data_IF_817218695764
#
_entry.id   IF_817218695764
#
_cell.length_a   1.000
_cell.length_b   1.000
_cell.length_c   1.000
_cell.angle_alpha   90.00
_cell.angle_beta   90.00
_cell.angle_gamma   90.00
#
_symmetry.space_group_name_H-M   'P 1'
#
loop_
_entity.id
_entity.type
_entity.pdbx_description
1 polymer ?
#
# COMPACT_ATOMS: atom_id res chain seq x y z
N UNK A 1 34.21 -3.66 13.76
CA UNK A 1 32.95 -4.63 13.37
C UNK A 1 32.39 -4.09 11.46
N UNK A 2 32.23 -5.14 10.74
CA UNK A 2 31.99 -4.71 9.83
C UNK A 2 30.45 -4.13 9.64
N UNK A 3 30.09 -3.01 8.88
CA UNK A 3 28.94 -2.74 8.55
C UNK A 3 27.98 -3.36 7.95
N UNK A 4 26.78 -3.94 7.80
CA UNK A 4 26.28 -4.84 6.31
C UNK A 4 24.49 -3.71 6.49
N UNK A 5 24.39 -3.91 5.00
CA UNK A 5 22.95 -3.72 4.54
C UNK A 5 22.23 -4.63 4.04
N UNK A 6 21.12 -4.94 4.71
CA UNK A 6 19.74 -5.88 4.16
C UNK A 6 18.74 -5.25 3.73
N UNK A 7 19.73 -5.31 1.97
CA UNK A 7 18.54 -4.22 1.48
C UNK A 7 16.76 -5.65 0.72
N UNK A 8 16.16 -4.66 0.82
CA UNK A 8 14.86 -5.32 0.67
C UNK A 8 14.07 -4.80 -0.57
N UNK A 9 13.74 -5.51 -1.95
CA UNK A 9 12.74 -5.64 -2.92
C UNK A 9 11.42 -6.04 -2.45
N UNK A 10 10.47 -5.54 -2.56
CA UNK A 10 8.66 -6.07 -1.45
C UNK A 10 8.20 -5.77 -3.41
N UNK A 11 7.65 -7.18 -3.35
CA UNK A 11 6.43 -7.12 -4.13
C UNK A 11 5.08 -7.27 -3.47
N UNK A 12 4.60 -6.48 -3.45
CA UNK A 12 2.98 -6.26 -3.18
C UNK A 12 1.64 -6.88 -4.35
N UNK A 13 1.73 -8.42 -4.20
CA UNK A 13 0.66 -8.95 -4.93
C UNK A 13 -0.74 -8.45 -4.55
N UNK A 14 -1.62 -7.99 -5.03
CA UNK A 14 -2.51 -7.54 -4.54
C UNK A 14 -3.81 -8.84 -4.72
N UNK A 15 -4.90 -8.56 -4.48
CA UNK A 15 -6.59 -9.22 -3.94
C UNK A 15 -7.25 -8.37 -2.79
N UNK A 16 -8.41 -8.38 -3.29
CA UNK A 16 -10.05 -8.17 -2.60
C UNK A 16 -9.41 -8.48 -1.42
N UNK A 17 -9.73 -9.25 -0.48
CA UNK A 17 -9.78 -9.89 0.83
C UNK A 17 -8.39 -9.45 1.28
N UNK A 18 -7.42 -9.25 0.59
CA UNK A 18 -5.93 -9.13 1.48
C UNK A 18 -5.65 -7.67 1.70
N UNK A 19 -6.19 -6.07 1.57
CA UNK A 19 -6.05 -4.89 1.13
C UNK A 19 -5.42 -4.55 2.97
N UNK A 20 -6.43 -5.04 3.53
CA UNK A 20 -6.03 -4.90 5.52
C UNK A 20 -5.03 -5.68 5.87
N UNK A 21 -4.80 -7.10 5.34
CA UNK A 21 -3.84 -8.11 5.68
C UNK A 21 -2.27 -7.03 5.28
N UNK A 22 -2.48 -6.67 4.02
CA UNK A 22 -0.73 -6.12 3.21
C UNK A 22 -0.49 -4.57 3.87
N UNK A 23 -1.85 -4.05 4.58
CA UNK A 23 -1.62 -2.53 5.25
C UNK A 23 -0.51 -3.19 6.18
N UNK A 24 -1.13 -4.32 6.75
CA UNK A 24 -0.32 -4.21 8.21
C UNK A 24 1.09 -4.96 8.14
N UNK A 25 1.46 -5.78 7.32
CA UNK A 25 2.45 -6.22 6.88
C UNK A 25 3.11 -5.20 6.06
N UNK A 26 2.85 -3.96 5.26
CA UNK A 26 3.48 -2.93 4.83
C UNK A 26 3.97 -1.83 6.33
N UNK A 27 2.85 -1.99 6.92
CA UNK A 27 3.53 -1.20 8.58
C UNK A 27 4.29 -1.79 9.02
N UNK A 28 4.35 -2.88 9.40
CA UNK A 28 5.24 -4.05 10.54
C UNK A 28 7.10 -3.84 9.27
N UNK A 29 6.90 -3.87 8.30
CA UNK A 29 8.03 -3.29 7.24
C UNK A 29 8.51 -1.51 7.70
N UNK A 30 7.58 -0.36 7.49
CA UNK A 30 7.93 0.40 8.09
C UNK A 30 8.28 0.71 9.35
N UNK A 31 8.08 -0.07 10.31
CA UNK A 31 8.54 0.07 11.59
C UNK A 31 10.28 -0.76 12.02
N UNK A 32 9.75 -1.95 10.90
CA UNK A 32 11.51 -2.50 11.13
C UNK A 32 12.71 -1.32 10.34
N UNK A 33 12.41 -0.83 9.65
CA UNK A 33 13.11 0.26 9.00
C UNK A 33 13.45 1.33 9.67
N UNK A 34 12.06 2.11 10.02
CA UNK A 34 11.95 3.01 11.42
C UNK A 34 12.92 2.37 12.13
N UNK A 35 13.00 1.41 13.08
CA UNK A 35 13.89 1.21 13.99
C UNK A 35 15.36 1.15 13.96
N UNK A 36 15.54 0.52 12.56
CA UNK A 36 17.17 0.08 12.04
C UNK A 36 17.24 1.82 11.44
N UNK A 37 16.98 2.65 11.37
CA UNK A 37 16.94 4.49 10.89
C UNK A 37 17.61 4.67 12.26
N UNK A 38 16.52 4.92 13.56
CA UNK A 38 17.02 4.93 15.01
C UNK A 38 17.87 4.67 15.67
N UNK A 39 18.44 3.36 15.42
CA UNK A 39 19.69 2.63 16.07
C UNK A 39 20.48 3.37 15.08
N UNK A 40 20.94 3.34 14.04
CA UNK A 40 21.72 3.80 12.96
C UNK A 40 21.99 5.12 13.48
N UNK A 41 21.44 6.06 13.85
CA UNK A 41 21.18 7.75 14.23
C UNK A 41 22.07 7.85 15.29
N UNK A 42 22.20 6.87 16.33
CA UNK A 42 23.05 6.42 17.29
C UNK A 42 24.49 6.60 16.49
N UNK A 43 25.56 7.42 17.00
CA UNK A 43 27.10 7.71 16.53
C UNK A 43 27.68 6.53 17.51
N UNK A 44 27.83 7.08 18.77
CA UNK A 44 27.99 6.30 19.75
C UNK A 44 28.20 4.96 20.10
N UNK A 45 28.98 3.96 19.91
CA UNK A 45 28.43 2.80 19.69
C UNK A 45 28.48 2.15 21.67
N UNK A 46 29.01 2.97 22.34
CA UNK A 46 28.44 2.27 23.58
C UNK A 46 27.27 2.70 24.22
N UNK A 47 26.69 3.55 24.04
CA UNK A 47 25.64 4.68 23.76
C UNK A 47 24.60 3.72 23.21
N UNK A 48 25.01 3.48 21.96
CA UNK A 48 23.71 2.72 21.29
C UNK A 48 23.52 1.38 21.71
N UNK A 49 24.66 0.53 22.61
CA UNK A 49 24.48 -0.98 23.10
C UNK A 49 23.60 -0.78 24.33
N UNK A 50 23.18 0.40 24.67
CA UNK A 50 22.20 0.92 25.97
C UNK A 50 21.13 1.19 25.62
N UNK A 51 21.01 1.93 24.59
CA UNK A 51 20.07 3.11 23.87
C UNK A 51 18.29 2.15 23.82
N UNK A 52 17.38 2.51 24.55
CA UNK A 52 16.20 2.40 24.13
C UNK A 52 15.53 2.88 23.05
N UNK A 53 14.63 2.54 22.14
CA UNK A 53 13.55 2.77 21.20
C UNK A 53 13.10 4.53 21.43
N UNK A 54 12.53 4.04 22.93
CA UNK A 54 11.89 5.50 23.46
C UNK A 54 12.58 5.94 23.93
N UNK A 55 13.86 6.00 23.55
CA UNK A 55 14.71 7.43 24.60
C UNK A 55 15.04 8.73 22.88
N UNK A 56 14.36 8.46 22.19
CA UNK A 56 14.21 9.42 21.07
C UNK A 56 12.67 9.30 20.49
N UNK A 57 11.40 9.08 21.41
CA UNK A 57 10.15 9.11 20.61
C UNK A 57 9.44 8.94 21.81
N UNK A 58 7.80 9.40 21.78
CA UNK A 58 7.20 9.98 23.03
C UNK A 58 6.78 8.73 22.55
N UNK A 59 6.52 7.75 24.17
CA UNK A 59 5.97 6.37 24.04
C UNK A 59 4.69 6.28 24.07
N UNK A 60 3.52 7.66 24.62
CA UNK A 60 2.36 7.48 24.00
C UNK A 60 1.96 8.06 22.78
N UNK A 61 2.92 8.36 21.71
CA UNK A 61 2.32 8.34 20.89
C UNK A 61 2.10 7.17 20.12
N UNK A 62 0.52 6.56 19.40
CA UNK A 62 0.51 5.35 19.32
C UNK A 62 0.14 5.14 17.36
N UNK A 63 1.50 6.07 16.96
CA UNK A 63 1.96 5.36 15.82
C UNK A 63 3.11 4.51 15.73
N UNK A 64 3.57 4.40 17.16
CA UNK A 64 4.76 3.53 17.15
C UNK A 64 4.13 2.72 18.57
N UNK A 65 4.58 1.00 18.36
CA UNK A 65 4.02 0.16 18.67
C UNK A 65 5.44 -1.39 18.74
N UNK A 66 5.74 -1.86 17.92
CA UNK A 66 6.34 -3.08 17.73
C UNK A 66 7.75 -2.58 17.47
N UNK A 67 8.11 -1.14 16.91
CA UNK A 67 9.42 -0.62 16.22
C UNK A 67 10.63 -1.28 17.91
N UNK A 68 10.23 -0.90 19.02
CA UNK A 68 10.94 -1.03 20.07
C UNK A 68 11.22 -2.53 20.35
N UNK A 69 10.41 -3.64 19.72
CA UNK A 69 10.81 -4.98 19.61
C UNK A 69 12.02 -4.90 18.54
N UNK A 70 11.51 -4.79 17.67
CA UNK A 70 12.39 -4.36 16.36
C UNK A 70 13.99 -3.45 16.69
N UNK A 71 14.07 -2.59 16.99
CA UNK A 71 15.41 -2.23 17.46
C UNK A 71 16.12 -2.88 18.86
N UNK A 72 15.64 -3.41 19.66
CA UNK A 72 16.03 -4.48 20.31
C UNK A 72 16.63 -5.69 19.64
N UNK A 73 16.09 -6.35 18.76
CA UNK A 73 16.55 -7.17 18.19
C UNK A 73 17.87 -6.80 17.47
N UNK A 74 17.76 -6.03 16.25
CA UNK A 74 18.60 -5.63 16.02
C UNK A 74 19.97 -4.66 16.67
N UNK A 75 19.69 -4.22 17.69
CA UNK A 75 20.63 -4.05 18.38
C UNK A 75 21.57 -5.06 19.07
N UNK A 76 20.41 -6.24 19.33
CA UNK A 76 21.58 -7.81 20.02
C UNK A 76 22.43 -8.04 18.74
N UNK A 77 21.65 -8.34 17.31
CA UNK A 77 22.33 -8.81 16.06
C UNK A 77 23.68 -7.32 15.93
N UNK A 78 23.89 -6.59 16.30
CA UNK A 78 24.29 -5.44 16.12
C UNK A 78 26.01 -5.38 17.22
N UNK A 79 25.35 -6.35 17.84
CA UNK A 79 26.68 -7.05 18.70
C UNK A 79 27.75 -8.16 18.30
N UNK A 80 27.30 -8.44 16.95
CA UNK A 80 28.17 -9.36 16.20
C UNK A 80 28.67 -8.35 14.66
N UNK A 81 27.24 -8.09 14.09
CA UNK A 81 26.97 -7.51 12.70
C UNK A 81 26.04 -6.57 12.70
N UNK A 82 27.01 -5.15 12.68
CA UNK A 82 26.55 -4.20 12.55
C UNK A 82 25.08 -3.97 11.65
N UNK A 83 23.82 -4.08 10.98
CA UNK A 83 22.76 -4.38 10.17
C UNK A 83 22.12 -3.26 10.04
N UNK A 84 22.41 -2.71 8.93
CA UNK A 84 20.71 -1.66 8.26
C UNK A 84 19.77 -2.32 7.66
N UNK A 85 18.91 -1.53 7.78
CA UNK A 85 17.79 -2.34 6.74
C UNK A 85 17.26 -1.36 6.17
N UNK A 86 16.96 -2.00 4.68
CA UNK A 86 16.78 -0.25 3.70
C UNK A 86 15.61 -1.17 2.97
N UNK A 87 14.49 -0.51 2.92
CA UNK A 87 13.80 -0.99 1.37
C UNK A 87 13.98 0.09 0.18
N UNK A 88 14.36 -0.59 -1.24
CA UNK A 88 14.68 0.47 -2.41
C UNK A 88 14.18 0.11 -3.22
N UNK A 89 13.26 -0.87 -3.25
CA UNK A 89 12.43 -1.41 -4.46
C UNK A 89 11.18 -1.90 -3.81
N UNK A 90 10.03 -1.34 -4.52
CA UNK A 90 8.63 -1.53 -4.28
C UNK A 90 7.80 -2.13 -5.58
N UNK A 91 7.29 -2.99 -5.98
CA UNK A 91 6.68 -3.34 -6.88
C UNK A 91 5.07 -3.40 -6.51
N UNK A 92 3.62 -2.88 -6.89
CA UNK A 92 2.19 -3.41 -6.46
C UNK A 92 1.70 -3.43 -7.58
N UNK A 93 0.40 -4.47 -7.43
CA UNK A 93 -0.63 -4.05 -8.47
C UNK A 93 -1.80 -4.19 -7.10
N UNK A 94 -2.78 -3.84 -7.84
CA UNK A 94 -4.11 -3.82 -7.37
C UNK A 94 -3.97 -3.43 -5.68
N UNK A 95 -4.89 -4.12 -4.77
CA UNK A 95 -4.91 -3.47 -3.22
C UNK A 95 -3.23 -3.17 -2.76
N UNK A 96 -1.91 -4.13 -3.43
CA UNK A 96 -0.82 -3.92 -3.20
C UNK A 96 -0.15 -2.56 -4.02
N UNK A 97 -1.02 -2.10 -4.90
CA UNK A 97 -0.14 -1.37 -5.61
C UNK A 97 -0.88 0.45 -4.26
N UNK A 98 -1.60 0.29 -3.98
CA UNK A 98 -2.34 0.88 -2.67
C UNK A 98 -1.09 0.97 -1.77
N UNK A 99 -1.46 0.17 -0.92
CA UNK A 99 -0.05 -0.20 0.39
C UNK A 99 0.91 0.43 -0.14
N UNK A 100 1.79 -0.30 -1.45
CA UNK A 100 2.75 -0.28 -1.44
C UNK A 100 3.17 1.78 -1.94
N UNK A 101 2.56 2.11 -2.26
CA UNK A 101 2.60 3.61 -2.56
C UNK A 101 2.32 4.49 -0.96
N UNK A 102 2.03 4.30 -0.32
CA UNK A 102 1.95 4.49 0.80
C UNK A 102 2.99 4.38 1.90
N UNK A 103 3.35 2.82 1.78
CA UNK A 103 4.27 2.41 2.10
C UNK A 103 6.05 3.12 1.09
N UNK A 104 6.05 3.34 0.48
CA UNK A 104 6.92 4.15 -0.33
C UNK A 104 7.09 5.57 0.16
N UNK A 105 5.57 6.77 0.53
CA UNK A 105 5.61 7.53 0.82
C UNK A 105 6.20 7.59 2.52
N UNK A 106 5.96 7.14 3.41
CA UNK A 106 6.18 6.59 4.46
C UNK A 106 8.04 6.21 4.81
N UNK A 107 8.54 5.60 3.76
CA UNK A 107 10.00 4.92 4.04
C UNK A 107 10.34 6.39 3.45
N UNK A 108 10.19 7.49 2.35
CA UNK A 108 10.68 8.62 1.81
C UNK A 108 10.62 9.74 2.76
N UNK A 109 9.66 9.94 3.44
CA UNK A 109 9.57 11.36 4.20
C UNK A 109 9.47 10.51 5.93
N UNK A 110 9.70 9.72 6.20
CA UNK A 110 8.98 9.05 7.69
C UNK A 110 8.23 9.53 8.40
N UNK A 111 6.91 8.80 7.53
CA UNK A 111 5.42 9.67 7.53
C UNK A 111 4.63 8.67 8.30
N UNK A 112 3.79 8.81 9.17
CA UNK A 112 2.98 8.14 9.47
C UNK A 112 1.80 7.21 8.77
N UNK A 113 1.04 6.16 9.23
CA UNK A 113 0.60 5.32 8.11
C UNK A 113 -0.71 4.87 8.91
N UNK A 114 -0.93 5.81 9.87
CA UNK A 114 -2.09 5.38 11.40
C UNK A 114 -3.30 5.55 10.32
N UNK A 115 -3.44 6.55 9.81
CA UNK A 115 -4.69 7.22 9.07
C UNK A 115 -5.20 6.23 7.97
N UNK A 116 -3.98 5.71 7.43
CA UNK A 116 -4.69 4.56 6.24
C UNK A 116 -5.05 3.86 7.06
N UNK A 117 -4.87 3.32 7.91
CA UNK A 117 -5.83 1.91 8.98
C UNK A 117 -7.36 2.29 8.67
N UNK A 118 -7.49 3.53 9.18
CA UNK A 118 -8.53 3.98 9.89
C UNK A 118 -9.48 4.11 8.92
N UNK A 119 -8.79 4.62 7.48
CA UNK A 119 -9.35 4.79 6.23
C UNK A 119 -10.32 3.62 5.56
N UNK A 120 -9.41 2.37 5.52
CA UNK A 120 -9.22 1.09 5.47
C UNK A 120 -10.54 0.42 6.28
N UNK A 121 -10.71 1.11 7.45
CA UNK A 121 -11.82 0.69 8.36
C UNK A 121 -13.27 0.78 8.75
N UNK A 122 -13.19 2.66 7.87
CA UNK A 122 -14.34 3.40 7.95
C UNK A 122 -14.72 2.98 6.49
N UNK A 123 -14.23 2.93 5.34
CA UNK A 123 -14.54 3.04 3.70
C UNK A 123 -14.71 1.51 3.43
N UNK A 124 -13.77 0.49 3.89
CA UNK A 124 -14.00 -0.93 3.75
C UNK A 124 -15.12 -1.27 4.03
N UNK A 125 -15.81 -0.83 4.33
CA UNK A 125 -17.53 -1.43 3.98
C UNK A 125 -17.95 -1.21 2.58
N UNK A 126 -18.01 -2.06 1.78
CA UNK A 126 -18.92 -2.22 0.89
C UNK A 126 -19.90 -1.25 0.19
N UNK A 127 -20.74 -1.23 1.29
CA UNK A 127 -21.89 -0.24 1.14
C UNK A 127 -21.60 1.48 0.77
N UNK A 128 -20.57 1.84 1.14
CA UNK A 128 -19.82 2.95 1.06
C UNK A 128 -19.32 3.03 -0.79
N UNK A 129 -18.45 2.36 -1.08
CA UNK A 129 -17.94 2.31 -1.84
C UNK A 129 -18.82 1.74 -3.26
N UNK A 130 -19.95 1.39 -2.78
CA UNK A 130 -20.92 0.85 -4.13
C UNK A 130 -21.47 2.57 -4.76
N UNK A 131 -21.45 2.55 -6.15
CA UNK A 131 -21.90 3.29 -6.75
C UNK A 131 -23.82 3.36 -6.73
N UNK A 132 -24.71 4.49 -6.25
CA UNK A 132 -25.76 4.67 -5.75
C UNK A 132 -26.62 4.08 -6.57
N UNK A 133 -25.66 4.02 -7.62
CA UNK A 133 -27.08 3.22 -8.91
C UNK A 133 -26.18 1.64 -8.69
N UNK A 134 -25.69 1.44 -8.80
CA UNK A 134 -25.02 -0.33 -7.52
C UNK A 134 -26.26 -0.83 -6.71
N UNK A 135 -26.67 0.49 -5.80
CA UNK A 135 -27.34 0.10 -4.85
C UNK A 135 -28.95 -0.95 -5.02
N UNK A 136 -29.13 -2.23 -5.22
CA UNK A 136 -30.07 -2.81 -5.53
C UNK A 136 -31.18 -2.27 -4.84
N UNK A 137 -32.09 -1.75 -5.32
CA UNK A 137 -33.36 -1.37 -4.58
C UNK A 137 -33.85 -2.85 -3.76
N UNK A 138 -34.59 -2.71 -3.10
CA UNK A 138 -34.89 -3.93 -2.30
C UNK A 138 -35.92 -4.97 -2.88
N UNK A 139 -36.74 -4.51 -3.89
CA UNK A 139 -37.42 -5.18 -4.86
C UNK A 139 -37.07 -5.99 -6.41
N UNK A 140 -36.15 -5.22 -6.18
CA UNK A 140 -35.25 -5.27 -8.18
C UNK A 140 -34.74 -7.04 -8.32
N UNK A 141 -34.52 -8.12 -8.09
CA UNK A 141 -34.96 -9.26 -8.02
C UNK A 141 -36.19 -10.14 -7.28
N UNK A 142 -36.85 -9.30 -7.31
CA UNK A 142 -38.00 -10.63 -6.65
C UNK A 142 -38.53 -11.83 -6.81
N UNK A 143 -38.26 -12.40 -8.37
CA UNK A 143 -38.21 -13.36 -9.24
C UNK A 143 -37.19 -14.59 -8.44
N UNK A 144 -36.10 -14.24 -7.96
CA UNK A 144 -34.91 -14.69 -7.66
C UNK A 144 -34.97 -15.62 -6.45
N UNK A 145 -36.39 -15.69 -5.55
CA UNK A 145 -36.85 -15.89 -4.19
C UNK A 145 -36.85 -17.61 -4.06
N UNK A 146 -37.58 -18.25 -5.73
CA UNK A 146 -37.66 -19.80 -5.04
C UNK A 146 -36.16 -20.69 -5.21
N UNK A 147 -35.27 -19.93 -5.52
CA UNK A 147 -33.79 -20.67 -5.93
C UNK A 147 -33.17 -20.83 -4.68
N UNK A 148 -33.37 -19.35 -3.15
CA UNK A 148 -32.20 -18.51 -2.38
C UNK A 148 -33.24 -19.66 -1.00
N UNK A 149 -34.32 -20.09 -1.13
CA UNK A 149 -35.18 -20.61 -0.14
C UNK A 149 -34.57 -22.32 -0.44
N UNK A 150 -34.52 -22.82 -1.71
CA UNK A 150 -34.02 -24.42 -1.59
C UNK A 150 -32.35 -24.30 -1.19
N UNK A 151 -31.61 -23.72 -0.87
CA UNK A 151 -30.38 -23.42 -0.37
C UNK A 151 -30.19 -23.41 1.39
N UNK A 152 -31.45 -23.01 1.79
CA UNK A 152 -31.95 -22.97 2.99
C UNK A 152 -32.17 -24.32 4.26
N UNK A 153 -32.56 -24.77 3.33
CA UNK A 153 -32.92 -25.92 4.25
C UNK A 153 -31.35 -27.13 4.86
N UNK A 154 -30.14 -27.00 4.64
CA UNK A 154 -29.07 -27.93 4.68
C UNK A 154 -28.71 -27.57 5.38
N UNK A 155 -28.70 -26.15 6.55
CA UNK A 155 -27.82 -26.28 7.78
C UNK A 155 -26.75 -26.22 8.11
N UNK A 156 -25.79 -25.80 6.14
CA UNK A 156 -24.32 -25.27 6.57
C UNK A 156 -24.56 -23.66 6.06
N UNK A 157 -23.77 -22.85 7.21
CA UNK A 157 -23.33 -21.79 7.21
C UNK A 157 -24.03 -21.03 8.18
N UNK A 158 -22.92 -21.22 9.50
CA UNK A 158 -23.28 -20.21 10.17
C UNK A 158 -22.47 -18.98 10.31
N UNK A 159 -23.06 -18.22 8.94
CA UNK A 159 -22.32 -17.01 8.69
C UNK A 159 -23.52 -16.11 9.16
N UNK A 160 -23.07 -14.88 10.08
CA UNK A 160 -23.41 -13.25 10.32
C UNK A 160 -24.18 -12.88 9.49
N UNK A 161 -24.90 -12.63 9.99
CA UNK A 161 -26.74 -11.65 9.30
C UNK A 161 -25.72 -10.50 8.13
N UNK A 162 -24.89 -10.01 8.96
CA UNK A 162 -24.24 -8.63 8.11
C UNK A 162 -23.91 -9.55 6.16
N UNK A 163 -22.48 -10.73 7.02
CA UNK A 163 -21.83 -11.27 5.90
C UNK A 163 -22.71 -11.67 4.81
N UNK A 164 -24.05 -12.21 4.92
CA UNK A 164 -24.79 -12.93 4.44
C UNK A 164 -25.51 -11.56 3.55
N UNK A 165 -26.09 -10.42 3.98
CA UNK A 165 -26.68 -9.02 3.59
C UNK A 165 -25.02 -8.56 2.79
N UNK A 166 -23.97 -8.72 3.00
CA UNK A 166 -22.64 -7.96 1.99
C UNK A 166 -22.78 -8.87 0.97
N UNK A 167 -22.43 -10.37 0.79
CA UNK A 167 -22.45 -11.39 -0.06
C UNK A 167 -23.64 -11.34 -0.88
N UNK A 168 -25.11 -11.06 -0.66
CA UNK A 168 -26.19 -10.52 -1.01
C UNK A 168 -26.04 -9.19 -2.05
N UNK A 169 -25.31 -8.53 -1.90
CA UNK A 169 -24.75 -7.29 -2.35
C UNK A 169 -23.72 -7.58 -3.35
N UNK A 170 -22.57 -8.40 -3.13
CA UNK A 170 -21.81 -9.15 -4.13
C UNK A 170 -23.24 -9.75 -5.47
N UNK A 171 -23.06 -10.49 -5.13
CA UNK A 171 -23.83 -11.92 -5.80
C UNK A 171 -25.09 -10.87 -6.64
N UNK A 172 -25.79 -9.41 -6.62
CA UNK A 172 -26.81 -8.82 -6.71
C UNK A 172 -26.34 -7.24 -8.06
N UNK A 173 -24.78 -7.42 -7.33
CA UNK A 173 -23.86 -6.43 -8.11
C UNK A 173 -24.12 -6.84 -9.31
N UNK A 174 -24.59 -6.03 -10.68
CA UNK A 174 -24.18 -6.71 -11.83
C UNK A 174 -22.52 -6.64 -12.55
N UNK A 175 -22.26 -7.93 -13.37
CA UNK A 175 -21.40 -8.39 -13.75
C UNK A 175 -20.30 -7.85 -14.84
N UNK A 176 -21.16 -6.75 -14.67
CA UNK A 176 -20.89 -5.61 -16.16
C UNK A 176 -20.42 -3.93 -15.59
N UNK A 177 -20.86 -3.75 -14.92
CA UNK A 177 -20.83 -2.05 -14.12
C UNK A 177 -19.57 -2.35 -13.37
N UNK A 178 -19.01 -1.32 -12.98
CA UNK A 178 -17.70 -1.21 -12.28
C UNK A 178 -18.56 -1.00 -10.86
N UNK A 179 -18.51 -2.09 -9.69
CA UNK A 179 -18.83 -2.18 -8.84
C UNK A 179 -18.36 -0.64 -7.72
N UNK A 180 -17.60 -0.02 -8.01
CA UNK A 180 -16.86 0.78 -7.15
C UNK A 180 -17.06 2.13 -7.74
N UNK A 181 -17.75 2.93 -7.33
CA UNK A 181 -17.52 4.94 -7.97
C UNK A 181 -15.81 5.58 -8.69
N UNK A 182 -15.63 5.14 -8.98
CA UNK A 182 -14.45 6.23 -10.07
C UNK A 182 -13.92 6.98 -8.98
N UNK A 183 -14.70 7.87 -9.15
CA UNK A 183 -14.53 9.58 -8.02
C UNK A 183 -14.80 9.29 -6.75
N UNK A 184 -15.54 8.39 -6.12
CA UNK A 184 -15.38 8.20 -4.78
C UNK A 184 -13.93 7.69 -4.40
N UNK A 185 -14.02 6.56 -5.40
CA UNK A 185 -12.33 5.88 -5.09
C UNK A 185 -11.17 6.88 -5.24
N UNK A 186 -11.00 7.40 -6.16
CA UNK A 186 -9.99 8.38 -6.56
C UNK A 186 -10.13 9.51 -5.21
N UNK A 187 -11.25 9.90 -4.44
CA UNK A 187 -11.31 11.03 -3.69
C UNK A 187 -10.77 10.06 -2.05
N UNK A 188 -10.89 9.20 -1.90
CA UNK A 188 -10.46 8.21 -1.08
C UNK A 188 -9.01 8.05 -0.99
N UNK A 189 -8.47 7.63 -2.15
CA UNK A 189 -7.14 7.74 -2.23
C UNK A 189 -6.16 8.94 -2.19
N UNK A 190 -6.81 9.91 -2.27
CA UNK A 190 -6.15 11.48 -2.49
C UNK A 190 -6.49 11.49 -0.67
N UNK A 191 -7.23 11.79 -0.20
CA UNK A 191 -7.87 11.71 0.75
C UNK A 191 -6.29 10.99 1.58
N UNK A 192 -6.47 9.54 1.68
CA UNK A 192 -5.32 8.71 2.07
C UNK A 192 -4.11 9.45 2.17
N UNK A 193 -3.58 9.34 0.72
CA UNK A 193 -2.34 10.06 0.78
C UNK A 193 -2.25 11.50 1.26
N UNK A 194 -3.28 12.27 1.26
CA UNK A 194 -2.89 13.75 1.64
C UNK A 194 -2.95 13.85 3.41
N UNK A 195 -3.65 12.72 3.86
CA UNK A 195 -3.79 12.16 5.43
C UNK A 195 -2.44 11.84 5.92
N UNK A 196 -1.39 11.05 5.63
CA UNK A 196 0.04 10.72 5.63
C UNK A 196 0.73 12.54 6.23
N UNK A 197 0.30 13.49 5.58
CA UNK A 197 0.60 15.14 6.05
C UNK A 197 2.05 14.96 4.99
N UNK A 198 2.44 16.25 5.21
CA UNK A 198 3.97 16.34 5.01
C UNK A 198 5.39 15.80 6.06
N UNK A 199 6.37 16.07 5.55
CA UNK A 199 7.18 15.53 6.23
C UNK A 199 7.94 16.45 7.55
N UNK A 200 8.31 15.60 8.78
CA UNK A 200 8.23 16.59 9.94
C UNK A 200 9.25 17.86 10.03
N UNK A 201 10.45 17.38 8.83
CA UNK A 201 10.93 18.90 8.53
C UNK A 201 12.15 18.05 6.98
N UNK A 202 12.35 18.72 6.46
CA UNK A 202 12.92 18.92 5.07
C UNK A 202 14.18 17.81 4.74
N UNK A 203 14.84 17.27 5.57
CA UNK A 203 15.28 16.36 5.67
C UNK A 203 14.50 14.71 6.14
N UNK A 204 13.73 14.98 6.50
CA UNK A 204 13.17 13.64 7.55
C UNK A 204 13.17 12.24 6.34
N UNK A 205 13.47 11.40 6.35
CA UNK A 205 13.50 9.96 5.51
C UNK A 205 13.91 9.06 6.27
N UNK A 206 13.30 7.94 5.98
CA UNK A 206 14.02 6.93 6.15
C UNK A 206 15.12 6.34 5.66
N UNK A 207 15.58 6.75 4.47
CA UNK A 207 16.43 5.88 3.59
C UNK A 207 17.70 6.93 3.44
N UNK A 208 18.79 5.67 4.17
CA UNK A 208 20.85 6.41 4.10
C UNK A 208 20.39 7.58 2.80
N UNK A 209 21.53 8.34 3.54
CA UNK A 209 22.02 9.29 2.13
C UNK A 209 22.79 8.55 1.43
N UNK A 210 22.47 9.21 0.00
CA UNK A 210 23.24 8.50 -1.53
C UNK A 210 22.34 8.13 -1.82
N UNK A 211 21.49 6.98 -1.45
CA UNK A 211 20.27 5.77 -1.44
C UNK A 211 18.74 6.41 -2.15
N UNK A 212 18.47 5.49 -2.52
CA UNK A 212 17.18 5.97 -3.81
C UNK A 212 15.94 4.78 -3.04
N UNK A 213 14.81 4.96 -3.62
CA UNK A 213 13.46 4.00 -3.33
C UNK A 213 12.91 4.28 -5.01
N UNK A 214 12.57 3.16 -5.40
CA UNK A 214 11.68 3.48 -6.41
C UNK A 214 10.49 2.18 -6.22
N UNK A 215 9.74 2.84 -6.90
CA UNK A 215 7.64 2.25 -6.75
C UNK A 215 7.33 1.97 -7.71
N UNK A 216 7.35 1.14 -8.37
CA UNK A 216 7.05 0.49 -9.95
C UNK A 216 4.86 -0.03 -9.35
N UNK A 217 4.00 0.85 -9.78
CA UNK A 217 2.47 0.55 -9.84
C UNK A 217 2.06 -0.06 -11.11
N UNK A 218 1.96 -1.47 -11.21
CA UNK A 218 1.19 -1.92 -12.45
C UNK A 218 -0.22 -1.65 -12.74
N UNK A 219 -0.63 -1.40 -14.07
CA UNK A 219 -2.05 -0.80 -14.20
C UNK A 219 -1.97 -1.31 -15.66
N UNK A 220 -3.78 -1.92 -15.79
CA UNK A 220 -4.20 -2.28 -16.98
C UNK A 220 -4.97 -0.88 -17.60
N UNK A 221 -4.61 -0.44 -18.49
CA UNK A 221 -5.69 -0.16 -19.43
C UNK A 221 -6.63 -0.66 -20.36
N UNK A 222 -7.90 -0.66 -20.10
CA UNK A 222 -9.14 -1.15 -20.60
C UNK A 222 -8.71 -1.08 -22.45
N UNK A 223 -8.93 0.12 -22.69
CA UNK A 223 -8.77 0.48 -24.44
C UNK A 223 -7.15 0.01 -24.72
N UNK A 224 -5.68 -0.01 -23.64
CA UNK A 224 -4.98 -0.57 -24.49
C UNK A 224 -4.06 0.76 -25.24
N UNK A 225 -2.94 0.34 -26.33
CA UNK A 225 -1.95 1.06 -26.86
C UNK A 225 -1.44 0.06 -27.90
N UNK A 226 -1.59 0.67 -29.20
CA UNK A 226 -0.45 -0.06 -30.01
C UNK A 226 0.88 -0.47 -29.86
N UNK A 227 1.64 -1.48 -29.69
CA UNK A 227 2.95 -1.57 -29.99
C UNK A 227 3.12 -2.15 -30.59
N UNK A 228 4.64 -1.90 -31.35
CA UNK A 228 5.19 -2.30 -32.58
C UNK A 228 6.56 -3.27 -32.06
N UNK A 229 6.21 -4.75 -31.95
CA UNK A 229 7.05 -5.75 -32.02
C UNK A 229 7.79 -6.25 -32.88
N UNK A 230 9.48 -6.22 -32.85
CA UNK A 230 9.55 -6.72 -33.75
C UNK A 230 10.39 -8.42 -33.65
N UNK A 231 9.59 -8.72 -35.03
CA UNK A 231 10.09 -10.07 -35.07
C UNK A 231 10.66 -10.60 -36.86
N UNK A 232 11.12 -11.64 -36.94
CA UNK A 232 11.58 -12.46 -37.97
C UNK A 232 11.06 -11.84 -39.31
N UNK A 233 9.59 -12.35 -39.51
CA UNK A 233 8.97 -12.35 -40.88
C UNK A 233 7.49 -12.21 -40.27
N UNK A 234 6.82 -11.48 -40.80
CA UNK A 234 6.92 -9.70 -41.20
C UNK A 234 8.16 -8.96 -40.25
N UNK A 235 8.90 -8.25 -40.93
CA UNK A 235 9.79 -7.53 -39.83
C UNK A 235 9.07 -6.52 -38.45
N UNK A 236 8.01 -6.53 -38.25
CA UNK A 236 7.25 -5.87 -37.62
C UNK A 236 6.02 -6.33 -37.17
N UNK A 237 5.08 -6.42 -36.21
CA UNK A 237 3.99 -6.92 -36.14
C UNK A 237 3.40 -5.78 -34.73
N UNK A 238 2.04 -5.81 -35.33
CA UNK A 238 1.40 -4.33 -34.42
C UNK A 238 0.64 -5.15 -33.63
N UNK A 239 0.85 -5.00 -31.83
CA UNK A 239 -0.13 -5.85 -31.00
C UNK A 239 -0.47 -4.78 -29.78
N UNK A 240 -1.72 -5.28 -29.39
CA UNK A 240 -2.13 -4.33 -28.50
C UNK A 240 -1.69 -4.54 -27.09
N UNK A 241 -0.98 -3.69 -26.75
CA UNK A 241 -0.62 -3.71 -25.34
C UNK A 241 -1.80 -3.25 -24.29
N UNK A 242 -2.13 -4.02 -22.77
CA UNK A 242 -2.67 -3.12 -21.91
C UNK A 242 -2.00 -2.79 -20.67
N UNK A 243 -1.02 -3.49 -20.59
CA UNK A 243 0.20 -3.37 -19.31
C UNK A 243 1.01 -2.25 -19.18
N UNK A 244 0.26 -1.19 -18.32
CA UNK A 244 1.40 -0.03 -17.99
C UNK A 244 2.04 -0.20 -16.92
N UNK A 245 3.11 0.45 -16.60
CA UNK A 245 3.77 0.33 -15.02
C UNK A 245 4.30 2.20 -14.61
N UNK A 246 3.64 2.58 -13.44
CA UNK A 246 3.84 4.04 -13.29
C UNK A 246 4.70 3.77 -12.61
N UNK A 247 6.04 4.78 -12.38
CA UNK A 247 7.32 4.46 -11.82
C UNK A 247 7.10 5.81 -10.90
N UNK A 248 7.39 5.90 -9.50
CA UNK A 248 7.74 6.64 -8.56
C UNK A 248 8.86 6.64 -8.43
N UNK A 249 9.82 7.77 -7.97
CA UNK A 249 11.45 7.93 -7.33
C UNK A 249 11.12 8.69 -6.42
N UNK A 250 12.28 8.18 -5.53
CA UNK A 250 13.35 9.20 -4.03
C UNK A 250 14.56 8.62 -4.37
N UNK A 251 15.22 10.11 -4.42
CA UNK A 251 17.11 9.79 -4.67
C UNK A 251 16.83 11.19 -3.71
N UNK A 252 18.00 11.15 -2.64
CA UNK A 252 18.55 11.09 -1.46
C UNK A 252 20.36 11.33 -2.01
N UNK A 253 20.54 12.73 -2.71
CA UNK A 253 22.41 12.59 -2.63
C UNK A 253 23.19 12.88 -1.52
N UNK A 254 24.30 12.65 -1.69
CA UNK A 254 25.11 12.62 -0.66
C UNK A 254 25.11 13.95 0.38
N UNK A 255 24.83 15.27 -0.44
CA UNK A 255 24.61 16.83 0.20
C UNK A 255 23.86 16.48 0.73
N UNK A 256 22.63 15.58 0.71
CA UNK A 256 21.26 15.73 1.19
C UNK A 256 19.96 16.84 0.37
N UNK A 257 20.42 17.13 -0.82
CA UNK A 257 19.45 17.44 -1.68
C UNK A 257 18.63 16.35 -1.99
N UNK A 258 17.23 16.46 -1.75
CA UNK A 258 16.44 15.84 -2.48
C UNK A 258 15.72 15.52 -3.29
N UNK A 259 15.58 14.48 -4.12
CA UNK A 259 14.05 14.59 -5.32
C UNK A 259 13.28 13.56 -5.13
N UNK A 260 11.97 13.92 -5.47
CA UNK A 260 11.27 12.77 -4.14
C UNK A 260 9.74 13.29 -5.42
N UNK A 261 9.41 11.93 -5.58
CA UNK A 261 8.11 12.08 -6.49
C UNK A 261 6.53 11.85 -5.48
N UNK A 262 7.17 11.43 -3.78
CA UNK A 262 6.56 11.41 -2.86
C UNK A 262 6.28 12.52 -1.72
N UNK A 263 6.11 13.68 -2.48
CA UNK A 263 5.97 14.57 -1.51
C UNK A 263 4.73 15.69 -1.92
N UNK A 264 3.93 16.43 -1.16
CA UNK A 264 2.52 16.59 -1.35
C UNK A 264 2.25 17.28 -2.34
N UNK A 265 2.81 17.88 -2.96
CA UNK A 265 2.97 18.14 -4.36
C UNK A 265 2.17 17.51 -5.25
N UNK A 266 2.59 15.99 -5.38
CA UNK A 266 2.39 15.03 -6.62
C UNK A 266 1.34 14.11 -5.47
N UNK A 267 0.92 14.68 -4.50
CA UNK A 267 -0.37 13.78 -3.89
C UNK A 267 -1.59 13.06 -5.19
N UNK A 268 -2.06 13.85 -6.11
CA UNK A 268 -2.79 13.80 -7.37
C UNK A 268 -1.99 12.44 -7.97
N UNK A 269 -0.49 12.53 -8.03
CA UNK A 269 -0.44 11.35 -9.19
C UNK A 269 -0.22 10.17 -8.63
N UNK A 270 0.26 10.23 -6.81
CA UNK A 270 0.03 9.14 -5.89
C UNK A 270 -1.26 8.03 -6.22
N UNK A 271 -2.10 8.91 -5.73
CA UNK A 271 -3.59 9.02 -5.97
C UNK A 271 -4.43 8.36 -6.78
N UNK A 272 -3.85 9.14 -8.18
CA UNK A 272 -4.03 8.40 -9.41
C UNK A 272 -3.51 7.23 -9.71
N UNK A 273 -2.66 6.76 -9.36
CA UNK A 273 -1.72 5.99 -9.84
C UNK A 273 -2.61 4.49 -8.01
N UNK A 274 -2.42 4.73 -7.68
CA UNK A 274 -3.68 3.57 -6.28
C UNK A 274 -4.80 3.37 -6.57
N UNK A 275 -5.61 4.68 -7.06
CA UNK A 275 -7.22 4.32 -7.89
C UNK A 275 -6.98 3.27 -9.18
N UNK A 276 -6.18 3.85 -9.96
CA UNK A 276 -6.05 3.10 -10.94
C UNK A 276 -5.64 1.50 -11.09
N UNK A 277 -5.00 1.25 -10.27
CA UNK A 277 -4.07 -0.10 -9.97
C UNK A 277 -5.46 -0.84 -9.45
N UNK A 278 -5.89 -0.30 -8.58
CA UNK A 278 -7.08 -1.23 -7.76
C UNK A 278 -8.20 -1.19 -8.61
N UNK A 279 -8.60 -0.86 -9.93
CA UNK A 279 -9.64 -1.03 -10.47
C UNK A 279 -9.88 -2.35 -11.39
N UNK A 280 -10.79 -2.92 -10.98
CA UNK A 280 -11.21 -3.70 -11.80
C UNK A 280 -12.13 -2.81 -13.08
N UNK A 281 -11.95 -3.51 -14.25
CA UNK A 281 -11.99 -2.75 -15.56
C UNK A 281 -13.81 -3.10 -16.14
N UNK A 282 -14.40 -2.27 -15.66
CA UNK A 282 -15.68 -1.61 -15.78
C UNK A 282 -16.19 -0.94 -16.50
#
# INVERSE_FOLDING_TARGET
>A
MREKELRIALVCFGGVSLAVYMHGISKEILKLVRASAALHAITDREARAKASFFDGVDPSDPEYDTEAIYFDLLREIGARVELRVVVDIIAGASAGGINGAMLARALSHDLPMGKLRDLWLDNGDVSVLLAPEAKANRWSKAFLKPLIWGAGKTGVLGVDREVRDKLSLFVRSRWFKPPLDGRVMAGLMYDAVTAMGAARHAKASLLPSGQSLDLFVTLTDYYGYDEQVPIHDPPMVREREHHHVLHFSYRRSPTGDVQSDFALDNAPALAFAARATSSFPG
#
